data_IF_512439039775
#
_entry.id   IF_512439039775
#
_cell.length_a   1.000
_cell.length_b   1.000
_cell.length_c   1.000
_cell.angle_alpha   90.00
_cell.angle_beta   90.00
_cell.angle_gamma   90.00
#
_symmetry.space_group_name_H-M   'P 1'
#
loop_
_entity.id
_entity.type
_entity.pdbx_description
1 polymer ?
#
# COMPACT_ATOMS: atom_id res chain seq x y z
N UNK A 1 -10.92 -1.04 -38.95
CA UNK A 1 -9.68 -1.73 -38.08
C UNK A 1 -8.92 -0.60 -37.29
N UNK A 2 -9.51 -0.19 -36.00
CA UNK A 2 -8.74 1.37 -35.64
C UNK A 2 -7.62 0.45 -35.58
N UNK A 3 -6.30 0.44 -35.68
CA UNK A 3 -4.83 0.43 -34.83
C UNK A 3 -5.03 0.92 -33.57
N UNK A 4 -5.14 1.12 -32.64
CA UNK A 4 -4.56 0.98 -31.23
C UNK A 4 -3.41 1.28 -31.50
N UNK A 5 -2.31 2.41 -31.26
CA UNK A 5 -0.92 2.84 -31.36
C UNK A 5 -0.91 2.50 -30.31
N UNK A 6 0.13 1.23 -29.72
CA UNK A 6 0.86 1.01 -28.74
C UNK A 6 1.41 2.57 -27.99
N UNK A 7 0.34 2.79 -26.88
CA UNK A 7 0.81 4.41 -25.84
C UNK A 7 2.64 4.17 -25.72
N UNK A 8 2.82 5.31 -25.96
CA UNK A 8 4.75 4.69 -25.83
C UNK A 8 5.00 4.97 -24.21
N UNK A 9 5.39 4.09 -23.53
CA UNK A 9 5.40 4.15 -21.83
C UNK A 9 6.76 5.49 -22.08
N UNK A 10 7.28 6.38 -22.75
CA UNK A 10 7.34 7.86 -22.54
C UNK A 10 6.29 8.59 -22.05
N UNK A 11 5.54 8.67 -22.40
CA UNK A 11 4.56 9.82 -21.41
C UNK A 11 4.07 9.42 -19.99
N UNK A 12 5.07 8.69 -19.60
CA UNK A 12 5.32 8.88 -18.33
C UNK A 12 6.06 9.94 -17.87
N UNK A 13 5.21 11.46 -17.85
CA UNK A 13 5.49 12.25 -17.24
C UNK A 13 6.76 12.54 -15.90
N UNK A 14 7.76 11.83 -16.30
CA UNK A 14 8.73 11.62 -15.29
C UNK A 14 8.92 13.23 -14.25
N UNK A 15 8.26 12.68 -13.08
CA UNK A 15 8.08 14.63 -12.54
C UNK A 15 9.33 14.30 -11.71
N UNK A 16 9.90 15.55 -12.30
CA UNK A 16 11.20 16.43 -12.57
C UNK A 16 11.29 16.26 -10.70
N UNK A 17 12.31 16.24 -9.88
CA UNK A 17 12.26 15.86 -8.66
C UNK A 17 12.60 17.59 -7.91
N UNK A 18 13.09 18.18 -9.49
CA UNK A 18 13.43 19.50 -8.99
C UNK A 18 12.25 20.23 -8.82
N UNK A 19 11.21 20.16 -8.52
CA UNK A 19 9.86 21.38 -8.39
C UNK A 19 10.08 21.76 -7.11
N UNK A 20 10.53 23.03 -6.96
CA UNK A 20 11.10 23.70 -5.85
C UNK A 20 10.05 23.91 -4.87
N UNK A 21 8.74 23.11 -5.09
CA UNK A 21 7.44 23.01 -4.09
C UNK A 21 8.12 22.01 -3.00
N UNK A 22 9.54 21.11 -2.85
CA UNK A 22 9.93 20.77 -1.70
C UNK A 22 10.41 21.77 -0.44
N UNK A 23 9.15 22.30 -0.07
CA UNK A 23 8.82 22.97 1.01
C UNK A 23 9.75 22.45 2.15
N UNK A 24 10.71 23.45 2.52
CA UNK A 24 11.58 23.42 3.47
C UNK A 24 10.74 22.95 4.88
N UNK A 25 11.39 21.27 5.01
CA UNK A 25 11.56 20.57 6.87
C UNK A 25 10.82 19.50 7.26
N UNK A 26 11.06 18.78 6.88
CA UNK A 26 11.16 17.38 7.57
C UNK A 26 11.36 16.42 6.55
N UNK A 27 12.55 15.94 7.03
CA UNK A 27 13.58 14.45 6.89
C UNK A 27 12.60 13.25 6.79
N UNK A 28 12.43 12.58 6.04
CA UNK A 28 11.19 11.74 6.24
C UNK A 28 11.89 10.54 7.14
N UNK A 29 10.91 10.32 8.13
CA UNK A 29 10.97 9.54 9.02
C UNK A 29 11.03 7.62 8.46
N UNK A 30 12.34 7.32 8.53
CA UNK A 30 12.78 6.17 7.72
C UNK A 30 12.51 5.40 8.61
N UNK A 31 12.19 5.50 10.07
CA UNK A 31 11.63 4.33 10.96
C UNK A 31 9.74 3.92 10.91
N UNK A 32 9.59 5.22 10.70
CA UNK A 32 8.26 4.66 10.60
C UNK A 32 7.80 3.83 9.03
N UNK A 33 8.50 4.37 7.70
CA UNK A 33 8.35 4.11 6.39
C UNK A 33 8.91 2.34 6.77
N UNK A 34 9.73 1.91 7.42
CA UNK A 34 10.61 0.56 7.46
C UNK A 34 9.25 0.16 8.59
N UNK A 35 8.63 0.59 9.63
CA UNK A 35 7.45 -0.42 10.26
C UNK A 35 6.37 -0.63 9.11
N UNK A 36 5.85 0.19 8.56
CA UNK A 36 5.02 0.22 7.59
C UNK A 36 5.08 -0.96 5.84
N UNK A 37 6.35 -1.16 5.39
CA UNK A 37 6.76 -2.19 5.01
C UNK A 37 6.58 -3.80 5.71
N UNK A 38 7.29 -3.55 6.90
CA UNK A 38 7.02 -4.88 7.33
C UNK A 38 5.75 -4.95 7.74
N UNK A 39 4.84 -4.00 8.37
CA UNK A 39 3.14 -4.67 8.00
C UNK A 39 2.53 -5.02 6.62
N UNK A 40 3.41 -4.67 6.02
CA UNK A 40 2.56 -5.13 4.40
C UNK A 40 3.38 -6.54 4.12
N UNK A 41 4.54 -6.64 4.39
CA UNK A 41 5.60 -8.43 4.28
C UNK A 41 4.80 -9.13 4.68
N UNK A 42 4.25 -8.47 6.49
CA UNK A 42 3.38 -9.91 6.64
C UNK A 42 1.90 -10.12 6.09
N UNK A 43 1.53 -8.88 5.65
CA UNK A 43 0.01 -9.06 5.39
C UNK A 43 0.07 -9.79 3.67
N UNK A 44 1.37 -9.53 3.23
CA UNK A 44 1.42 -10.72 1.70
C UNK A 44 1.09 -11.97 2.34
N UNK A 45 2.26 -12.22 3.63
CA UNK A 45 2.60 -13.58 4.03
C UNK A 45 1.40 -14.05 4.36
N UNK A 46 0.22 -13.72 5.33
CA UNK A 46 -1.18 -13.86 5.11
C UNK A 46 -2.01 -13.99 4.02
N UNK A 47 -1.85 -13.68 3.12
CA UNK A 47 -2.10 -13.52 1.98
C UNK A 47 -2.03 -14.98 1.15
N UNK A 48 -0.57 -15.27 1.16
CA UNK A 48 -0.14 -16.53 0.43
C UNK A 48 -1.05 -17.60 0.85
N UNK A 49 -0.77 -17.57 2.90
CA UNK A 49 -1.11 -18.62 3.58
C UNK A 49 -2.96 -18.61 3.68
N UNK A 50 -3.38 -18.02 2.78
CA UNK A 50 -5.06 -17.63 3.34
C UNK A 50 -5.37 -17.32 4.36
N UNK A 51 -5.24 -16.39 5.26
CA UNK A 51 -5.18 -16.19 6.70
C UNK A 51 -5.27 -14.74 6.47
N UNK A 52 -5.44 -13.74 5.57
CA UNK A 52 -5.34 -12.32 5.04
C UNK A 52 -6.42 -11.35 5.89
N UNK A 53 -7.79 -12.29 5.46
CA UNK A 53 -8.88 -12.32 5.55
C UNK A 53 -9.74 -12.29 7.16
N UNK A 54 -8.79 -12.68 7.96
CA UNK A 54 -9.65 -13.32 9.20
C UNK A 54 -8.17 -12.77 10.43
N UNK A 55 -9.20 -12.13 11.66
CA UNK A 55 -9.29 -11.82 12.81
C UNK A 55 -8.02 -12.62 13.82
N UNK A 56 -6.47 -12.27 13.55
CA UNK A 56 -5.74 -13.10 14.17
C UNK A 56 -5.95 -13.65 15.77
N UNK A 57 -6.79 -12.51 16.31
CA UNK A 57 -7.35 -12.75 17.88
C UNK A 57 -8.76 -13.67 18.13
N UNK A 58 -9.79 -13.29 17.34
CA UNK A 58 -11.02 -13.87 17.14
C UNK A 58 -11.47 -14.90 16.44
N UNK A 59 -10.29 -15.31 15.30
CA UNK A 59 -10.58 -15.60 14.24
C UNK A 59 -12.12 -15.71 13.17
N UNK A 60 -12.14 -14.31 13.28
CA UNK A 60 -13.66 -14.04 12.56
C UNK A 60 -13.33 -13.35 11.62
N UNK A 61 -14.31 -13.03 10.28
CA UNK A 61 -13.72 -12.55 9.23
C UNK A 61 -13.32 -10.99 9.46
N UNK A 62 -12.27 -10.03 9.06
CA UNK A 62 -12.26 -8.77 9.20
C UNK A 62 -12.95 -8.24 8.15
N UNK A 63 -13.59 -7.38 7.97
CA UNK A 63 -14.59 -6.69 6.97
C UNK A 63 -13.78 -5.86 6.33
N UNK A 64 -14.85 -6.17 4.87
CA UNK A 64 -14.13 -5.84 3.63
C UNK A 64 -13.69 -4.23 3.57
N UNK A 65 -14.63 -3.50 4.16
CA UNK A 65 -14.40 -2.06 4.75
C UNK A 65 -13.17 -1.33 5.53
N UNK A 66 -12.51 -2.40 6.52
CA UNK A 66 -11.72 -2.02 7.07
C UNK A 66 -10.44 -2.30 6.71
N UNK A 67 -10.70 -3.34 5.30
CA UNK A 67 -9.27 -3.71 4.63
C UNK A 67 -9.10 -2.95 3.38
N UNK A 68 -9.96 -1.88 3.19
CA UNK A 68 -9.79 -0.93 2.05
C UNK A 68 -9.26 0.42 2.77
N UNK A 69 -10.01 0.40 3.69
CA UNK A 69 -9.43 1.37 4.83
C UNK A 69 -7.77 1.37 4.97
N UNK A 70 -7.62 0.12 6.03
CA UNK A 70 -6.23 -0.08 5.96
C UNK A 70 -5.60 -1.75 5.60
N UNK A 71 -5.20 -1.81 4.57
CA UNK A 71 -4.94 -3.43 4.11
C UNK A 71 -3.34 -3.85 5.27
N UNK A 72 -3.43 -3.33 5.76
CA UNK A 72 -2.53 -3.99 6.80
C UNK A 72 -3.26 -4.57 8.10
N UNK A 73 -4.43 -4.07 8.28
CA UNK A 73 -5.01 -4.68 9.31
C UNK A 73 -5.43 -6.19 9.74
N UNK A 74 -4.96 -6.53 10.97
CA UNK A 74 -5.06 -7.68 11.48
C UNK A 74 -6.26 -8.16 12.28
N UNK A 75 -7.14 -6.95 12.37
CA UNK A 75 -7.92 -7.30 13.86
C UNK A 75 -9.15 -6.02 13.14
N UNK A 76 -10.63 -6.60 13.45
CA UNK A 76 -11.41 -6.06 13.49
C UNK A 76 -11.23 -4.41 14.57
N UNK A 77 -11.94 -3.36 14.85
CA UNK A 77 -11.49 -2.64 15.25
C UNK A 77 -12.63 -2.46 16.15
N UNK A 78 -12.36 -2.38 17.51
CA UNK A 78 -13.44 -2.58 18.69
C UNK A 78 -13.96 -1.31 18.97
#
# INVERSE_FOLDING_TARGET
MESVEPTDPSEIDVVDPTSPEAEAGDSPDLGHVMQQLDAVETALERLDAGTYWTDEVTGEPIPEHVLDADPVARRVPS
#
